data_IF_883610951491
#
_entry.id   IF_883610951491
#
_cell.length_a   1.000
_cell.length_b   1.000
_cell.length_c   1.000
_cell.angle_alpha   90.00
_cell.angle_beta   90.00
_cell.angle_gamma   90.00
#
_symmetry.space_group_name_H-M   'P 1'
#
loop_
_entity.id
_entity.type
_entity.pdbx_description
1 polymer ?
#
# COMPACT_ATOMS: atom_id res chain seq x y z
N UNK A 1 34.91 11.63 -6.97
CA UNK A 1 35.11 10.70 -6.15
C UNK A 1 33.85 9.54 -6.10
N UNK A 2 33.59 8.24 -6.74
CA UNK A 2 32.98 7.30 -6.58
C UNK A 2 33.02 6.83 -5.22
N UNK A 3 32.01 7.42 -4.05
CA UNK A 3 31.68 6.60 -3.49
C UNK A 3 31.67 4.87 -3.65
N UNK A 4 32.28 4.07 -3.12
CA UNK A 4 31.86 2.50 -3.57
C UNK A 4 30.56 2.26 -2.97
N UNK A 5 30.17 1.71 -3.72
CA UNK A 5 28.51 1.70 -4.00
C UNK A 5 27.93 0.93 -2.80
N UNK A 6 28.79 0.27 -1.57
CA UNK A 6 28.20 -0.13 -0.25
C UNK A 6 28.62 0.66 0.73
N UNK A 7 28.52 2.26 0.98
CA UNK A 7 28.49 3.67 1.42
C UNK A 7 26.81 4.14 1.48
N UNK A 8 25.95 4.35 2.33
CA UNK A 8 25.19 5.04 2.62
C UNK A 8 25.54 6.37 3.23
N UNK A 9 24.75 7.62 3.05
CA UNK A 9 25.06 8.72 3.60
C UNK A 9 23.74 9.09 4.08
N UNK A 10 22.99 9.39 5.16
CA UNK A 10 21.91 9.66 4.86
C UNK A 10 21.84 11.07 5.73
N UNK A 11 22.52 11.89 5.48
CA UNK A 11 22.49 13.19 6.22
C UNK A 11 21.06 13.83 7.19
N UNK A 12 21.35 14.26 8.29
CA UNK A 12 20.16 14.23 9.43
C UNK A 12 21.20 15.68 9.37
N UNK A 13 19.75 16.81 9.11
CA UNK A 13 20.14 18.28 9.40
C UNK A 13 19.54 18.69 10.53
N UNK A 14 20.34 19.00 11.61
CA UNK A 14 19.71 19.46 13.11
C UNK A 14 19.08 20.99 12.59
N UNK A 15 18.68 21.24 13.77
CA UNK A 15 17.80 22.86 13.39
C UNK A 15 18.98 23.76 13.85
N UNK A 16 18.74 24.58 12.68
CA UNK A 16 19.35 25.65 12.46
C UNK A 16 20.99 26.29 11.76
N UNK A 17 20.89 24.65 11.28
CA UNK A 17 22.70 24.79 10.45
C UNK A 17 21.74 24.18 8.71
N UNK A 18 22.38 24.94 8.40
CA UNK A 18 22.25 25.03 7.00
C UNK A 18 23.24 24.05 6.11
N UNK A 19 22.15 23.36 5.25
CA UNK A 19 22.90 22.50 4.26
C UNK A 19 24.45 22.59 3.19
N UNK A 20 25.50 21.76 3.55
CA UNK A 20 26.32 22.35 2.57
C UNK A 20 25.93 22.48 1.01
N UNK A 21 26.70 23.01 0.05
CA UNK A 21 26.32 23.21 -0.96
C UNK A 21 26.67 21.40 -1.75
N UNK A 22 27.81 20.96 -1.40
CA UNK A 22 27.76 19.57 -2.11
C UNK A 22 27.11 18.94 -1.34
N UNK A 23 26.31 18.89 -0.47
CA UNK A 23 24.95 17.69 0.23
C UNK A 23 23.44 18.26 -0.44
N UNK A 24 23.40 19.37 -1.01
CA UNK A 24 22.70 20.07 -1.57
C UNK A 24 21.73 18.84 -2.27
N UNK A 25 22.22 18.24 -3.33
CA UNK A 25 21.92 17.34 -3.98
C UNK A 25 21.09 16.13 -3.15
N UNK A 26 21.88 15.69 -2.37
CA UNK A 26 21.29 14.31 -1.67
C UNK A 26 20.03 14.89 -0.46
N UNK A 27 18.77 13.83 -0.37
CA UNK A 27 18.00 13.98 0.05
C UNK A 27 18.17 13.72 1.67
N UNK A 28 17.64 14.93 2.81
CA UNK A 28 17.99 15.29 3.61
C UNK A 28 17.17 14.70 4.48
N UNK A 29 17.13 14.67 6.00
CA UNK A 29 15.91 14.82 6.98
C UNK A 29 16.31 15.43 7.68
N UNK A 30 15.29 16.10 8.12
CA UNK A 30 15.39 17.34 8.90
C UNK A 30 14.91 17.01 10.47
N UNK A 31 15.46 17.29 11.27
CA UNK A 31 15.50 17.15 12.61
C UNK A 31 13.98 18.59 13.09
N UNK A 32 12.66 17.64 13.36
CA UNK A 32 11.67 18.12 13.58
C UNK A 32 11.12 17.64 14.89
N UNK A 33 11.12 16.11 14.82
CA UNK A 33 10.56 15.44 15.69
C UNK A 33 11.22 14.29 15.82
N UNK A 34 11.54 13.55 16.94
CA UNK A 34 12.09 11.95 17.46
C UNK A 34 11.84 11.01 16.84
N UNK A 35 10.33 11.21 16.57
CA UNK A 35 9.67 9.94 16.18
C UNK A 35 9.50 10.08 14.52
N UNK A 36 9.13 11.16 13.79
CA UNK A 36 9.02 11.83 12.70
C UNK A 36 10.49 11.08 12.17
N UNK A 37 11.62 11.93 12.81
CA UNK A 37 13.00 11.21 12.11
C UNK A 37 12.93 9.68 12.02
N UNK A 38 12.96 9.39 13.16
CA UNK A 38 13.02 7.94 13.08
C UNK A 38 12.22 7.05 12.19
N UNK A 39 11.18 7.77 11.65
CA UNK A 39 10.11 6.85 10.85
C UNK A 39 11.02 7.35 9.35
N UNK A 40 10.82 8.32 9.69
CA UNK A 40 11.51 9.14 7.95
C UNK A 40 13.24 8.10 7.50
N UNK A 41 14.14 7.84 8.58
CA UNK A 41 15.10 6.66 8.38
C UNK A 41 14.68 5.64 8.50
N UNK A 42 13.83 5.33 8.90
CA UNK A 42 13.52 3.79 8.29
C UNK A 42 12.98 3.83 7.16
N UNK A 43 12.23 4.79 6.68
CA UNK A 43 11.84 4.55 4.96
C UNK A 43 12.78 4.77 3.93
N UNK A 44 13.82 5.66 4.46
CA UNK A 44 15.06 5.79 3.43
C UNK A 44 16.33 4.64 3.74
N UNK A 45 15.66 3.87 4.86
CA UNK A 45 16.96 2.61 5.21
C UNK A 45 16.35 1.50 4.34
N UNK A 46 14.93 1.17 3.97
CA UNK A 46 14.09 0.18 4.01
C UNK A 46 14.08 0.31 2.49
N UNK A 47 13.80 1.78 2.01
CA UNK A 47 13.74 2.17 0.38
C UNK A 47 14.90 1.98 -0.20
N UNK A 48 16.31 1.48 0.07
CA UNK A 48 17.87 1.61 -0.65
C UNK A 48 17.75 -0.49 -0.31
N UNK A 49 17.32 -0.78 0.77
CA UNK A 49 17.85 -2.73 1.20
C UNK A 49 16.89 -3.22 0.38
N UNK A 50 15.55 -2.42 -0.28
CA UNK A 50 15.31 -2.41 -1.47
C UNK A 50 15.74 -2.99 -2.92
N UNK A 51 16.68 -2.55 -2.93
CA UNK A 51 17.46 -2.66 -3.76
C UNK A 51 18.52 -3.24 -4.29
N UNK A 52 18.92 -4.15 -2.93
CA UNK A 52 20.23 -5.42 -2.73
C UNK A 52 18.93 -6.68 -2.85
N UNK A 53 19.14 -7.13 -3.08
CA UNK A 53 18.49 -8.53 -3.60
C UNK A 53 18.10 -9.59 -2.09
N UNK A 54 18.40 -9.07 -1.06
CA UNK A 54 18.01 -9.59 0.11
C UNK A 54 16.90 -9.86 0.31
N UNK A 55 16.44 -10.88 1.14
CA UNK A 55 15.31 -11.18 1.45
C UNK A 55 14.93 -10.49 2.98
N UNK A 56 14.36 -9.42 3.11
CA UNK A 56 13.60 -8.97 4.09
C UNK A 56 12.54 -9.97 5.23
N UNK A 57 13.63 -10.55 5.66
CA UNK A 57 12.37 -11.58 6.41
C UNK A 57 11.82 -10.22 7.82
N UNK A 58 10.54 -9.66 7.71
CA UNK A 58 10.10 -9.02 8.80
C UNK A 58 9.37 -9.94 9.58
N UNK A 59 10.23 -10.44 10.55
CA UNK A 59 9.62 -11.15 11.60
C UNK A 59 8.62 -10.11 12.82
N UNK A 60 7.58 -10.11 12.69
CA UNK A 60 6.33 -10.30 13.25
C UNK A 60 6.50 -10.50 14.30
N UNK A 61 6.47 -10.35 15.46
CA UNK A 61 6.57 -10.64 17.03
C UNK A 61 5.14 -10.80 17.53
N UNK A 62 4.15 -11.27 16.80
CA UNK A 62 2.55 -11.57 17.10
C UNK A 62 2.39 -12.89 16.43
N UNK A 63 2.79 -13.55 17.39
CA UNK A 63 2.43 -15.23 16.86
C UNK A 63 3.45 -15.95 15.64
N UNK A 64 3.24 -16.93 15.52
CA UNK A 64 4.47 -17.61 14.77
C UNK A 64 4.12 -17.67 13.28
N UNK A 65 4.06 -16.47 12.82
CA UNK A 65 3.45 -15.91 11.74
C UNK A 65 4.72 -15.28 11.11
N UNK A 66 5.86 -15.47 9.66
CA UNK A 66 6.84 -14.83 9.18
C UNK A 66 6.14 -14.50 7.43
N UNK A 67 6.76 -13.43 6.89
CA UNK A 67 6.24 -13.59 5.88
C UNK A 67 7.47 -12.78 5.21
N UNK A 68 7.58 -12.87 3.70
CA UNK A 68 8.49 -12.38 2.53
C UNK A 68 7.66 -12.06 1.88
N UNK A 69 8.26 -10.19 1.13
CA UNK A 69 8.38 -9.87 0.16
C UNK A 69 8.74 -10.24 -0.79
N UNK A 70 8.36 -10.55 -2.07
CA UNK A 70 9.04 -10.95 -3.53
C UNK A 70 8.33 -9.65 -4.22
N UNK A 71 9.40 -8.60 -4.88
CA UNK A 71 9.01 -8.29 -6.00
C UNK A 71 8.96 -8.68 -7.43
N UNK A 72 8.03 -8.89 -8.18
CA UNK A 72 7.27 -9.31 -9.67
C UNK A 72 7.89 -7.61 -9.90
N UNK A 73 8.64 -7.94 -10.78
CA UNK A 73 9.28 -6.24 -11.83
C UNK A 73 9.37 -6.38 -13.25
N UNK A 74 8.10 -5.84 -14.04
CA UNK A 74 8.35 -6.26 -15.32
C UNK A 74 8.31 -5.01 -16.25
N UNK A 75 9.12 -4.80 -17.29
CA UNK A 75 9.35 -3.12 -18.35
C UNK A 75 9.31 -4.14 -19.53
N UNK A 76 8.44 -3.52 -20.52
CA UNK A 76 8.42 -3.59 -21.50
C UNK A 76 7.79 -2.59 -22.18
N UNK A 77 8.98 -1.93 -23.33
CA UNK A 77 8.97 -1.07 -24.38
C UNK A 77 8.02 -1.01 -25.29
N UNK A 78 7.65 0.00 -25.28
CA UNK A 78 6.23 -0.04 -26.64
C UNK A 78 5.52 2.01 -26.60
N UNK A 79 4.49 1.31 -27.61
CA UNK A 79 3.68 2.31 -28.02
C UNK A 79 2.22 2.09 -27.64
N UNK A 80 1.42 1.93 -26.62
CA UNK A 80 2.29 2.42 -25.16
C UNK A 80 3.43 1.48 -24.56
N UNK A 81 4.20 1.88 -23.96
CA UNK A 81 4.96 0.82 -23.11
C UNK A 81 4.35 0.88 -21.67
N UNK A 82 4.85 -0.15 -20.83
CA UNK A 82 4.68 -0.30 -19.44
C UNK A 82 5.74 -0.56 -19.07
N UNK A 83 5.58 -0.70 -17.19
CA UNK A 83 6.39 -0.96 -16.24
C UNK A 83 5.58 -1.19 -15.12
N UNK A 84 5.82 -2.66 -14.86
CA UNK A 84 4.95 -3.19 -12.96
C UNK A 84 6.09 -3.51 -12.16
N UNK A 85 5.44 -3.01 -10.54
CA UNK A 85 6.50 -3.66 -9.91
C UNK A 85 5.16 -4.08 -8.59
N UNK A 86 5.18 -4.94 -8.48
CA UNK A 86 4.14 -5.56 -7.59
C UNK A 86 5.22 -6.45 -6.66
N UNK A 87 4.93 -6.57 -5.32
CA UNK A 87 5.61 -6.51 -4.30
C UNK A 87 4.35 -8.24 -3.92
N UNK A 88 4.92 -9.19 -3.86
CA UNK A 88 4.14 -10.29 -3.92
C UNK A 88 4.67 -11.02 -2.42
N UNK A 89 3.35 -11.70 -1.57
CA UNK A 89 4.14 -11.97 -0.02
C UNK A 89 3.48 -13.34 -0.18
N UNK A 90 4.85 -13.83 0.49
CA UNK A 90 4.60 -15.32 1.19
C UNK A 90 4.82 -15.44 2.29
N UNK A 91 3.48 -16.06 3.12
CA UNK A 91 3.19 -16.41 4.80
C UNK A 91 3.73 -17.24 4.78
N UNK A 92 4.16 -17.65 6.29
CA UNK A 92 5.14 -19.26 6.75
C UNK A 92 4.30 -18.83 8.10
N UNK A 93 4.35 -19.99 8.70
CA UNK A 93 4.23 -20.59 10.45
C UNK A 93 4.62 -21.84 10.85
N UNK A 94 5.14 -21.99 11.64
CA UNK A 94 5.30 -22.98 12.64
C UNK A 94 4.05 -23.95 13.44
N UNK A 95 3.24 -23.17 13.62
CA UNK A 95 1.80 -22.91 14.36
C UNK A 95 0.63 -23.67 13.12
N UNK A 96 0.80 -22.41 11.99
CA UNK A 96 -1.00 -22.52 11.46
C UNK A 96 -0.23 -23.26 10.26
N UNK A 97 -0.98 -23.85 9.61
CA UNK A 97 -1.20 -24.80 8.16
C UNK A 97 -1.83 -23.99 7.31
N UNK A 98 -1.23 -24.48 6.20
CA UNK A 98 -1.71 -23.95 4.68
C UNK A 98 -1.84 -22.44 4.50
N UNK A 99 -0.71 -21.71 5.27
CA UNK A 99 -0.40 -20.16 4.96
C UNK A 99 -0.50 -19.89 3.53
N UNK A 100 0.06 -20.39 2.84
CA UNK A 100 0.70 -20.38 1.64
C UNK A 100 -0.61 -20.32 0.67
N UNK A 101 -1.52 -21.23 0.73
CA UNK A 101 -2.69 -20.67 0.28
C UNK A 101 -3.16 -20.06 0.20
N UNK A 102 -3.64 -19.23 1.45
CA UNK A 102 -3.74 -17.43 1.93
C UNK A 102 -3.25 -16.37 0.44
N UNK A 103 -1.39 -16.97 0.57
CA UNK A 103 -0.49 -15.84 0.26
C UNK A 103 -0.53 -16.18 -2.05
N UNK A 104 -1.07 -17.57 -2.34
CA UNK A 104 -1.66 -17.63 -3.88
C UNK A 104 -3.03 -16.94 -4.23
N UNK A 105 -3.96 -16.67 -2.52
CA UNK A 105 -5.15 -15.88 -3.18
C UNK A 105 -4.58 -14.40 -3.75
N UNK A 106 -3.53 -13.96 -2.96
CA UNK A 106 -3.24 -12.15 -2.47
C UNK A 106 -2.75 -12.41 -3.80
N UNK A 107 -1.95 -12.70 -4.09
CA UNK A 107 -0.62 -12.84 -5.14
C UNK A 107 -1.55 -13.08 -6.43
N UNK A 108 -2.40 -13.95 -7.02
CA UNK A 108 -3.46 -14.26 -7.89
C UNK A 108 -4.16 -13.17 -8.39
N UNK A 109 -5.23 -12.72 -7.56
CA UNK A 109 -5.12 -11.26 -7.56
C UNK A 109 -4.58 -10.46 -8.42
N UNK A 110 -3.02 -10.20 -7.35
CA UNK A 110 -2.14 -9.23 -8.65
C UNK A 110 -1.76 -9.35 -9.90
N UNK A 111 -1.45 -10.84 -10.27
CA UNK A 111 -1.27 -11.57 -11.49
C UNK A 111 -2.40 -11.28 -12.08
N UNK A 112 -3.67 -11.18 -11.80
CA UNK A 112 -4.57 -11.32 -12.41
C UNK A 112 -4.86 -9.85 -12.95
N UNK A 113 -5.01 -8.95 -12.26
CA UNK A 113 -4.43 -7.38 -12.59
C UNK A 113 -3.74 -7.02 -13.13
N UNK A 114 -2.48 -7.93 -13.31
CA UNK A 114 -1.26 -7.44 -14.45
C UNK A 114 -1.66 -8.05 -16.01
N UNK A 115 -2.55 -9.39 -15.78
CA UNK A 115 -3.07 -10.03 -17.21
C UNK A 115 -3.76 -9.27 -17.60
N UNK A 116 -5.17 -8.62 -16.77
CA UNK A 116 -5.72 -7.54 -17.41
C UNK A 116 -5.50 -6.20 -17.83
N UNK A 117 -4.42 -5.80 -17.50
CA UNK A 117 -3.49 -4.41 -17.63
C UNK A 117 -2.85 -4.59 -19.22
N UNK A 118 -2.56 -5.63 -18.75
CA UNK A 118 -1.64 -6.75 -20.17
C UNK A 118 -2.62 -6.11 -21.37
N UNK A 119 -3.71 -7.24 -21.26
CA UNK A 119 -5.11 -7.14 -22.58
C UNK A 119 -5.55 -5.41 -22.50
N UNK A 120 -5.24 -4.94 -22.24
CA UNK A 120 -5.85 -3.46 -22.35
C UNK A 120 -4.98 -2.28 -23.21
N UNK A 121 -3.53 -3.05 -22.51
CA UNK A 121 -2.56 -2.11 -23.52
C UNK A 121 -2.83 -2.51 -24.97
N UNK A 122 -2.98 -3.54 -25.39
CA UNK A 122 -2.93 -4.35 -26.48
C UNK A 122 -4.26 -3.90 -27.61
N UNK A 123 -4.90 -2.91 -26.91
CA UNK A 123 -6.38 -2.11 -27.39
C UNK A 123 -6.19 -0.76 -27.89
N UNK A 124 -4.92 -0.05 -27.27
CA UNK A 124 -4.92 0.62 -27.53
C UNK A 124 -4.30 1.61 -28.49
N UNK A 125 -3.99 2.48 -29.54
CA UNK A 125 -4.00 3.10 -30.72
C UNK A 125 -2.33 3.49 -30.69
N UNK A 126 -1.55 3.03 -30.85
CA UNK A 126 0.01 3.54 -30.74
C UNK A 126 0.59 4.88 -30.92
N UNK A 127 -0.44 5.14 -32.18
CA UNK A 127 -0.26 6.47 -32.93
C UNK A 127 -0.57 7.53 -31.86
N UNK A 128 -1.13 7.05 -31.04
CA UNK A 128 -1.53 8.27 -30.10
C UNK A 128 -0.29 8.12 -28.66
N UNK A 129 0.10 7.73 -28.66
CA UNK A 129 1.76 7.20 -27.88
C UNK A 129 3.36 8.05 -28.54
N UNK A 130 3.45 8.16 -29.91
CA UNK A 130 4.42 8.44 -30.63
C UNK A 130 5.36 9.50 -29.92
N UNK A 131 5.96 9.80 -28.76
CA UNK A 131 6.23 11.13 -28.13
C UNK A 131 7.54 10.77 -28.09
N UNK A 132 8.60 10.20 -29.09
CA UNK A 132 9.73 10.12 -29.17
C UNK A 132 10.59 9.58 -27.63
N UNK A 133 11.37 10.42 -26.89
CA UNK A 133 12.02 10.05 -26.07
C UNK A 133 11.56 10.63 -24.36
N UNK A 134 10.47 10.93 -24.47
CA UNK A 134 9.45 11.06 -23.17
C UNK A 134 9.07 10.13 -22.74
N UNK A 135 9.66 9.37 -21.66
CA UNK A 135 9.41 8.31 -21.03
C UNK A 135 7.64 7.89 -20.67
N UNK A 136 7.23 9.33 -19.88
CA UNK A 136 5.93 9.20 -18.79
C UNK A 136 4.88 9.62 -19.91
N UNK A 137 4.97 10.37 -21.53
CA UNK A 137 4.04 9.88 -22.15
C UNK A 137 3.89 9.23 -23.16
N UNK A 138 4.79 7.98 -23.00
CA UNK A 138 4.44 6.69 -23.37
C UNK A 138 4.51 5.14 -22.80
N UNK A 139 4.78 5.38 -21.51
CA UNK A 139 4.91 4.44 -20.39
C UNK A 139 4.02 4.29 -19.47
N UNK A 140 3.18 3.06 -19.09
CA UNK A 140 2.20 3.41 -18.06
C UNK A 140 3.05 2.64 -16.93
N UNK A 141 2.34 2.98 -15.72
CA UNK A 141 3.21 2.79 -14.61
C UNK A 141 2.20 1.76 -13.41
N UNK A 142 2.48 0.32 -12.83
CA UNK A 142 1.43 -0.04 -11.99
C UNK A 142 2.51 -0.43 -10.77
N UNK A 143 2.10 0.04 -9.62
CA UNK A 143 3.00 -0.36 -8.19
C UNK A 143 1.69 -0.81 -7.35
N UNK A 144 2.02 -2.28 -7.14
CA UNK A 144 1.32 -2.82 -5.44
C UNK A 144 2.57 -2.62 -4.67
N UNK A 145 2.10 -2.41 -3.33
CA UNK A 145 3.11 -2.33 -2.14
C UNK A 145 1.97 -2.85 -1.52
N UNK A 146 2.91 -3.90 -0.35
CA UNK A 146 2.44 -4.71 0.55
C UNK A 146 2.23 -4.25 2.29
N UNK A 147 1.68 -4.64 2.76
CA UNK A 147 1.42 -3.96 4.21
C UNK A 147 1.01 -4.85 5.27
N UNK A 148 1.94 -5.47 5.65
CA UNK A 148 1.48 -6.76 6.58
C UNK A 148 0.79 -5.87 8.04
N UNK A 149 -0.52 -5.42 8.06
CA UNK A 149 -0.82 -4.34 8.96
C UNK A 149 -0.85 -5.04 10.91
N UNK A 150 -1.27 -5.99 10.89
CA UNK A 150 -1.51 -6.42 12.33
C UNK A 150 -1.87 -8.33 12.05
N UNK A 151 -1.49 -8.64 13.07
CA UNK A 151 -2.15 -9.92 13.35
C UNK A 151 -2.82 -9.52 14.88
N UNK A 152 -3.80 -10.18 14.99
CA UNK A 152 -5.05 -9.90 16.36
C UNK A 152 -5.40 -11.30 16.74
N UNK A 153 -4.98 -11.96 17.43
CA UNK A 153 -4.95 -13.25 17.99
C UNK A 153 -4.90 -13.85 16.55
N UNK A 154 -5.78 -14.81 16.21
CA UNK A 154 -6.06 -15.96 15.01
C UNK A 154 -5.94 -15.05 13.85
N UNK A 155 -6.25 -13.71 13.63
CA UNK A 155 -6.82 -12.80 12.28
C UNK A 155 -5.58 -12.05 11.70
N UNK A 156 -5.55 -12.25 11.03
CA UNK A 156 -4.21 -11.47 9.59
C UNK A 156 -4.68 -10.45 8.99
N UNK A 157 -4.28 -9.24 9.04
CA UNK A 157 -4.99 -8.06 7.98
C UNK A 157 -3.53 -7.50 7.60
N UNK A 158 -4.14 -7.56 6.12
CA UNK A 158 -3.21 -6.68 5.18
C UNK A 158 -3.93 -5.98 4.09
N UNK A 159 -2.53 -5.41 3.98
CA UNK A 159 -3.14 -4.42 2.94
C UNK A 159 -2.08 -3.71 1.80
N UNK A 160 -2.54 -3.57 0.55
CA UNK A 160 -1.79 -3.10 -0.61
C UNK A 160 -2.40 -1.89 -1.24
N UNK A 161 -1.69 -0.79 -0.99
CA UNK A 161 -1.54 0.16 -1.48
C UNK A 161 -1.13 -0.13 -3.54
N UNK A 162 -2.21 0.55 -4.42
CA UNK A 162 -1.88 0.34 -5.56
C UNK A 162 -1.56 1.42 -6.17
N UNK A 163 -0.64 1.81 -6.89
CA UNK A 163 -0.30 3.60 -7.38
C UNK A 163 -0.96 3.16 -8.84
N UNK A 164 -1.16 3.58 -9.96
CA UNK A 164 -1.35 3.55 -11.23
C UNK A 164 -1.11 4.82 -11.85
N UNK A 165 -0.41 5.29 -12.80
CA UNK A 165 -0.27 6.26 -13.86
C UNK A 165 -0.63 5.65 -15.04
N UNK A 166 -1.73 5.72 -16.12
CA UNK A 166 -1.33 6.05 -17.81
C UNK A 166 -0.51 7.05 -18.27
N UNK A 167 0.13 6.31 -19.44
CA UNK A 167 1.23 7.37 -20.43
C UNK A 167 0.22 8.75 -20.46
N UNK A 168 0.86 9.50 -20.37
CA UNK A 168 0.12 11.15 -20.89
C UNK A 168 -1.04 11.54 -19.28
N UNK A 169 -1.50 10.73 -18.52
CA UNK A 169 -1.87 11.18 -17.41
C UNK A 169 -1.12 12.34 -16.86
N UNK A 170 -1.84 13.46 -16.48
CA UNK A 170 -1.14 14.57 -15.51
C UNK A 170 -0.98 14.03 -14.11
N UNK A 171 -1.47 13.28 -13.80
CA UNK A 171 -1.47 12.60 -11.97
C UNK A 171 -1.76 10.88 -11.92
N UNK A 172 -0.72 10.19 -11.74
CA UNK A 172 -1.24 8.73 -10.23
C UNK A 172 -2.52 9.20 -10.00
N UNK A 173 -3.21 7.38 -9.37
CA UNK A 173 -4.50 7.25 -8.90
C UNK A 173 -3.57 6.32 -7.72
N UNK A 174 -4.30 6.57 -6.67
CA UNK A 174 -4.26 5.82 -5.52
C UNK A 174 -5.37 4.82 -5.16
N UNK A 175 -5.32 3.72 -5.00
CA UNK A 175 -6.45 2.82 -4.15
C UNK A 175 -5.79 1.92 -3.71
N UNK A 176 -6.70 1.21 -3.04
CA UNK A 176 -5.92 -0.18 -1.65
C UNK A 176 -7.12 -1.03 -1.99
N UNK A 177 -6.57 -2.21 -1.70
CA UNK A 177 -7.32 -3.73 -1.44
C UNK A 177 -6.80 -3.88 -0.22
N UNK A 178 -7.77 -4.44 0.35
CA UNK A 178 -7.84 -4.91 1.97
C UNK A 178 -7.98 -6.50 2.24
N UNK A 179 -6.81 -7.53 2.92
CA UNK A 179 -6.93 -8.85 3.00
C UNK A 179 -7.00 -9.47 4.22
N UNK A 180 -7.80 -10.02 4.63
CA UNK A 180 -8.20 -10.30 6.11
C UNK A 180 -8.55 -11.88 6.01
N UNK A 181 -7.46 -12.62 6.83
CA UNK A 181 -7.81 -14.52 6.91
C UNK A 181 -8.00 -14.69 8.57
N UNK A 182 -8.57 -15.49 8.95
CA UNK A 182 -8.51 -16.47 9.84
C UNK A 182 -7.32 -17.35 9.79
N UNK A 183 -6.68 -17.70 10.31
CA UNK A 183 -5.09 -18.65 10.69
C UNK A 183 -5.41 -19.80 11.34
N UNK A 184 -5.93 -20.10 11.94
CA UNK A 184 -6.22 -21.75 12.45
C UNK A 184 -6.78 -22.81 11.59
N UNK A 185 -7.40 -22.01 10.46
CA UNK A 185 -8.23 -22.66 9.38
C UNK A 185 -8.25 -21.57 8.56
N UNK A 186 -7.57 -21.92 7.51
CA UNK A 186 -7.21 -20.71 6.78
C UNK A 186 -8.62 -20.41 5.84
N UNK A 187 -8.85 -19.37 6.55
CA UNK A 187 -10.23 -18.32 5.53
C UNK A 187 -10.31 -16.88 5.77
N UNK A 188 -10.69 -17.00 4.21
CA UNK A 188 -11.21 -15.04 3.88
C UNK A 188 -11.99 -14.71 4.47
N UNK A 189 -11.82 -13.90 5.08
CA UNK A 189 -13.29 -12.51 6.11
C UNK A 189 -13.57 -11.41 4.82
N UNK A 190 -14.65 -12.11 3.75
CA UNK A 190 -14.66 -11.25 2.49
C UNK A 190 -15.76 -10.07 2.96
N UNK A 191 -16.31 -9.91 4.40
CA UNK A 191 -17.78 -9.33 4.39
C UNK A 191 -16.98 -8.52 5.69
N UNK A 192 -17.04 -7.61 6.53
CA UNK A 192 -16.79 -6.92 7.16
C UNK A 192 -18.37 -7.48 8.67
N UNK A 193 -19.28 -7.67 7.50
CA UNK A 193 -20.70 -8.06 8.02
C UNK A 193 -20.63 -9.58 8.59
N UNK A 194 -19.41 -10.12 8.92
CA UNK A 194 -19.54 -11.77 8.68
C UNK A 194 -19.41 -11.81 10.26
N UNK A 195 -18.54 -11.02 10.43
CA UNK A 195 -18.19 -10.79 12.19
C UNK A 195 -19.39 -10.17 13.53
N UNK A 196 -20.17 -9.61 12.83
CA UNK A 196 -21.38 -9.18 13.72
C UNK A 196 -22.23 -10.22 13.83
N UNK A 197 -22.73 -10.05 15.38
CA UNK A 197 -23.97 -10.97 15.60
C UNK A 197 -25.27 -10.21 14.83
N UNK A 198 -25.13 -9.84 15.13
CA UNK A 198 -26.36 -8.46 14.65
C UNK A 198 -26.21 -7.67 13.41
N UNK A 199 -25.85 -7.78 12.19
CA UNK A 199 -25.23 -6.84 11.17
C UNK A 199 -25.97 -5.42 10.80
N UNK A 200 -27.47 -5.62 10.50
CA UNK A 200 -28.10 -4.41 10.65
C UNK A 200 -28.25 -3.37 11.78
N UNK A 201 -28.03 -3.98 12.87
CA UNK A 201 -27.82 -3.12 13.97
C UNK A 201 -26.40 -2.23 14.02
N UNK A 202 -25.58 -3.11 14.25
CA UNK A 202 -23.90 -2.67 14.03
C UNK A 202 -23.85 -2.17 12.79
N UNK A 203 -24.29 -2.16 11.69
CA UNK A 203 -24.40 -1.36 10.37
C UNK A 203 -24.78 0.28 10.72
N UNK A 204 -25.79 0.37 11.79
CA UNK A 204 -25.97 1.65 11.47
C UNK A 204 -25.48 2.41 12.70
N UNK A 205 -24.93 1.33 13.31
CA UNK A 205 -23.86 1.72 14.82
C UNK A 205 -22.71 2.60 14.15
N UNK A 206 -22.08 1.92 13.27
CA UNK A 206 -20.49 2.10 12.26
C UNK A 206 -20.83 3.06 11.44
N UNK A 207 -21.53 3.52 10.61
CA UNK A 207 -22.29 4.20 9.58
C UNK A 207 -22.24 5.71 10.69
N UNK A 208 -22.97 5.89 11.71
CA UNK A 208 -23.21 7.06 12.21
C UNK A 208 -21.41 7.25 13.04
N UNK A 209 -20.53 6.38 13.66
CA UNK A 209 -19.30 6.79 14.00
C UNK A 209 -18.11 7.04 12.94
N UNK A 210 -18.22 6.38 11.78
CA UNK A 210 -17.71 7.16 10.71
C UNK A 210 -17.57 8.14 10.40
N UNK A 211 -19.34 8.21 9.90
CA UNK A 211 -19.57 9.56 9.60
C UNK A 211 -19.34 10.86 10.36
N UNK A 212 -19.39 10.73 12.20
CA UNK A 212 -18.64 11.37 13.30
C UNK A 212 -17.12 11.77 12.69
N UNK A 213 -16.24 10.64 12.79
CA UNK A 213 -14.80 10.54 12.73
C UNK A 213 -14.35 11.32 11.55
N UNK A 214 -15.02 11.26 10.50
CA UNK A 214 -15.05 11.72 9.08
C UNK A 214 -14.66 13.83 9.17
N UNK A 215 -16.29 13.96 9.68
CA UNK A 215 -16.30 14.92 10.33
C UNK A 215 -15.42 15.80 10.79
N UNK A 216 -14.76 14.96 12.10
CA UNK A 216 -14.18 15.33 13.46
C UNK A 216 -12.67 15.82 12.29
N UNK A 217 -12.39 14.84 11.19
CA UNK A 217 -10.59 14.39 11.01
C UNK A 217 -10.78 15.70 10.07
N UNK A 218 -11.64 15.91 8.84
CA UNK A 218 -11.37 16.42 7.71
C UNK A 218 -11.65 17.81 7.56
N UNK A 219 -12.40 17.85 8.62
CA UNK A 219 -13.25 19.20 8.40
C UNK A 219 -13.09 20.20 9.63
N UNK A 220 -12.70 21.44 9.12
CA UNK A 220 -12.44 22.62 9.93
C UNK A 220 -13.11 23.78 9.57
N UNK A 221 -14.86 22.96 8.96
CA UNK A 221 -15.49 24.07 8.50
C UNK A 221 -17.18 23.54 8.90
N UNK A 222 -18.21 24.30 8.34
CA UNK A 222 -19.00 23.89 8.13
C UNK A 222 -19.43 23.26 6.86
N UNK A 223 -19.84 22.15 7.20
CA UNK A 223 -20.21 20.79 6.44
C UNK A 223 -21.49 20.96 5.14
N UNK A 224 -21.11 21.28 3.93
CA UNK A 224 -22.23 21.44 3.10
C UNK A 224 -23.32 19.53 3.15
N UNK A 225 -24.55 20.17 2.82
CA UNK A 225 -25.62 18.85 3.08
C UNK A 225 -24.90 17.96 1.39
N UNK A 226 -24.43 18.45 0.58
CA UNK A 226 -23.48 17.58 -0.70
C UNK A 226 -22.87 16.99 -0.16
N UNK A 227 -22.04 17.46 0.65
CA UNK A 227 -20.58 16.36 1.14
C UNK A 227 -21.32 15.37 2.10
N UNK A 228 -22.09 16.27 3.35
CA UNK A 228 -22.60 14.70 3.98
C UNK A 228 -22.90 13.58 3.30
N UNK A 229 -23.99 13.95 2.49
CA UNK A 229 -24.61 13.47 1.25
C UNK A 229 -23.81 12.09 0.79
N UNK A 230 -22.47 12.55 0.38
CA UNK A 230 -21.94 11.65 -0.21
C UNK A 230 -20.79 11.01 0.68
N UNK A 231 -20.60 11.54 1.62
CA UNK A 231 -20.25 10.62 2.79
C UNK A 231 -20.90 9.57 3.18
N UNK A 232 -21.98 9.86 3.64
CA UNK A 232 -23.16 8.89 3.53
C UNK A 232 -23.20 7.98 2.60
N UNK A 233 -23.22 8.25 1.39
CA UNK A 233 -23.18 7.39 0.17
C UNK A 233 -22.15 6.14 0.53
N UNK A 234 -20.77 6.88 0.49
CA UNK A 234 -19.27 6.04 0.69
C UNK A 234 -19.65 4.80 2.15
N UNK A 235 -20.88 5.24 2.65
CA UNK A 235 -20.80 4.09 3.74
C UNK A 235 -22.13 3.49 3.85
N UNK A 236 -22.85 3.46 2.82
CA UNK A 236 -24.34 2.78 3.03
C UNK A 236 -24.50 1.85 3.20
N UNK A 237 -23.59 0.97 2.75
CA UNK A 237 -24.22 -0.81 2.65
C UNK A 237 -22.84 -1.49 3.45
N UNK A 238 -22.84 -2.80 3.79
CA UNK A 238 -21.85 -3.29 3.86
C UNK A 238 -20.54 -3.73 3.13
N UNK A 239 -21.56 -3.62 1.39
CA UNK A 239 -20.79 -3.94 0.25
C UNK A 239 -19.82 -2.63 0.06
N UNK A 240 -20.30 -1.57 0.74
CA UNK A 240 -19.24 0.09 1.26
C UNK A 240 -17.96 0.21 1.55
N UNK A 241 -18.22 -1.14 2.73
CA UNK A 241 -17.04 -0.97 3.35
C UNK A 241 -16.27 -2.41 3.45
N UNK A 242 -16.06 -2.73 2.10
CA UNK A 242 -15.32 -3.72 1.91
C UNK A 242 -13.61 -3.55 2.14
N UNK A 243 -13.21 -2.83 1.91
CA UNK A 243 -11.83 -2.20 2.06
C UNK A 243 -11.56 -1.96 3.69
N UNK A 244 -11.43 -3.25 4.88
CA UNK A 244 -11.12 -2.98 6.10
C UNK A 244 -9.95 -3.69 6.61
N UNK A 245 -9.46 -3.31 7.42
CA UNK A 245 -8.04 -3.85 8.44
C UNK A 245 -9.31 -4.18 9.56
N UNK A 246 -8.15 -4.65 10.82
CA UNK A 246 -8.20 -4.77 11.78
C UNK A 246 -7.18 -4.91 12.34
N UNK A 247 -7.21 -3.75 13.51
CA UNK A 247 -5.89 -3.28 14.26
C UNK A 247 -6.12 -3.08 15.94
N UNK A 248 -5.49 -3.26 16.30
CA UNK A 248 -5.60 -3.34 17.81
C UNK A 248 -5.17 -2.22 18.25
N UNK A 249 -5.96 -2.01 18.50
CA UNK A 249 -5.74 -0.54 19.44
C UNK A 249 -4.89 -0.28 20.62
N UNK A 250 -4.02 -0.09 20.07
CA UNK A 250 -2.82 0.05 20.85
C UNK A 250 -3.76 0.57 22.16
N UNK A 251 -3.79 0.27 22.97
CA UNK A 251 -4.47 0.61 23.84
C UNK A 251 -3.69 1.51 24.64
N UNK A 252 -4.41 2.94 24.02
CA UNK A 252 -3.13 3.93 25.22
C UNK A 252 -3.26 4.03 26.21
#
# INVERSE_FOLDING_TARGET
EKLKDDIYLIPVVLDGVDVPEELKHIHCIYDKDEQENINNLKIAIHSKLKNTKDELTLNIESGDVSYRLENHKELREGLPGYEVNNQLIKLTSKTYKNLDELSLVINSDLIKSTLNYRKSLLEQDSSLFNYADQYFLRTNTIESNCTVVNIVGRVISILYSHYYIGARAAHGNIYFSSYNFILDIPTEINSLEEIFINPERSLLKLQHKLTQNLISTIYEGEISDDLLAWMKNGIRDWASLNNFIFQXXXXG
#
